data_IF_162625559726
#
_entry.id   IF_162625559726
#
_cell.length_a   1.000
_cell.length_b   1.000
_cell.length_c   1.000
_cell.angle_alpha   90.00
_cell.angle_beta   90.00
_cell.angle_gamma   90.00
#
_symmetry.space_group_name_H-M   'P 1'
#
loop_
_entity.id
_entity.type
_entity.pdbx_description
1 polymer ?
#
# COMPACT_ATOMS: atom_id res chain seq x y z
N UNK A 1 5.81 -33.51 -8.76
CA UNK A 1 5.41 -33.15 -7.18
C UNK A 1 6.49 -32.76 -6.40
N UNK A 2 7.54 -33.09 -5.97
CA UNK A 2 9.01 -32.26 -5.54
C UNK A 2 8.85 -31.07 -5.91
N UNK A 3 8.71 -30.41 -6.94
CA UNK A 3 9.32 -29.05 -7.33
C UNK A 3 7.99 -28.18 -7.24
N UNK A 4 7.01 -28.85 -7.48
CA UNK A 4 5.34 -28.26 -7.31
C UNK A 4 5.61 -27.99 -5.32
N UNK A 5 6.06 -28.97 -4.32
CA UNK A 5 5.66 -29.19 -3.21
C UNK A 5 6.83 -28.24 -2.78
N UNK A 6 8.43 -27.74 -3.34
CA UNK A 6 9.09 -26.59 -2.85
C UNK A 6 8.44 -25.59 -3.46
N UNK A 7 8.17 -25.34 -4.81
CA UNK A 7 7.26 -23.94 -5.23
C UNK A 7 6.28 -23.64 -4.19
N UNK A 8 5.76 -24.16 -3.62
CA UNK A 8 4.24 -23.47 -2.64
C UNK A 8 5.09 -23.86 -1.16
N UNK A 9 5.98 -24.69 -0.68
CA UNK A 9 7.08 -24.61 0.56
C UNK A 9 7.36 -23.12 0.31
N UNK A 10 8.14 -22.63 -0.51
CA UNK A 10 9.18 -21.53 -0.65
C UNK A 10 8.30 -20.15 -0.85
N UNK A 11 7.12 -19.64 -0.85
CA UNK A 11 5.67 -18.68 -1.68
C UNK A 11 5.73 -18.34 0.26
N UNK A 12 6.45 -17.27 0.58
CA UNK A 12 6.34 -16.74 1.89
C UNK A 12 5.22 -15.79 1.92
N UNK A 13 4.48 -14.93 0.61
CA UNK A 13 3.60 -14.30 0.26
C UNK A 13 2.06 -15.11 0.52
N UNK A 14 2.32 -16.78 0.21
CA UNK A 14 1.46 -17.70 0.43
C UNK A 14 0.65 -18.00 2.16
N UNK A 15 1.68 -18.17 2.86
CA UNK A 15 1.60 -18.33 4.19
C UNK A 15 1.26 -17.04 4.91
N UNK A 16 1.86 -15.61 4.35
CA UNK A 16 1.57 -14.52 4.62
C UNK A 16 -0.26 -14.44 4.73
N UNK A 17 -0.39 -14.60 3.62
CA UNK A 17 -1.95 -14.14 3.07
C UNK A 17 -2.74 -15.01 3.86
N UNK A 18 -2.33 -16.92 3.94
CA UNK A 18 -3.30 -17.83 4.62
C UNK A 18 -3.28 -16.72 6.70
N UNK A 19 -2.23 -16.46 6.85
CA UNK A 19 -2.14 -16.15 8.40
C UNK A 19 -3.27 -14.72 8.20
N UNK A 20 -2.63 -13.63 7.56
CA UNK A 20 -3.54 -12.56 7.31
C UNK A 20 -5.15 -12.90 7.04
N UNK A 21 -5.55 -13.39 6.41
CA UNK A 21 -6.74 -14.02 6.19
C UNK A 21 -7.69 -14.63 7.39
N UNK A 22 -6.62 -15.15 8.16
CA UNK A 22 -7.27 -15.72 9.78
C UNK A 22 -7.14 -14.20 10.63
N UNK A 23 -6.37 -13.33 10.60
CA UNK A 23 -6.05 -12.26 11.58
C UNK A 23 -6.80 -11.09 11.16
N UNK A 24 -7.24 -10.79 9.97
CA UNK A 24 -8.47 -9.78 9.63
C UNK A 24 -9.54 -9.89 10.54
N UNK A 25 -10.38 -10.99 11.28
CA UNK A 25 -11.17 -11.16 12.08
C UNK A 25 -10.76 -10.16 13.31
N UNK A 26 -9.36 -9.65 13.69
CA UNK A 26 -9.19 -9.12 14.83
C UNK A 26 -9.95 -7.04 14.23
N UNK A 27 -9.75 -7.34 12.94
CA UNK A 27 -9.83 -5.85 12.94
C UNK A 27 -11.45 -5.53 12.18
N UNK A 28 -12.25 -6.54 12.43
CA UNK A 28 -13.78 -6.80 12.01
C UNK A 28 -14.43 -7.92 12.37
N UNK A 29 -15.57 -7.64 11.33
CA UNK A 29 -16.29 -9.47 11.92
C UNK A 29 -15.91 -10.23 10.79
N UNK A 30 -15.96 -11.35 11.45
CA UNK A 30 -15.52 -12.60 10.68
C UNK A 30 -16.79 -12.44 9.39
N UNK A 31 -15.75 -13.00 8.40
CA UNK A 31 -16.81 -13.26 7.30
C UNK A 31 -18.38 -14.24 7.13
N UNK A 32 -19.06 -13.62 6.87
CA UNK A 32 -20.53 -14.48 7.39
C UNK A 32 -20.90 -15.42 6.06
N UNK A 33 -20.46 -14.98 4.74
CA UNK A 33 -21.20 -15.58 3.64
C UNK A 33 -20.14 -15.66 2.60
N UNK A 34 -20.20 -15.77 1.46
CA UNK A 34 -19.22 -16.10 0.50
C UNK A 34 -18.39 -15.00 0.05
N UNK A 35 -19.16 -13.57 -0.16
CA UNK A 35 -18.93 -12.37 -0.42
C UNK A 35 -17.98 -11.61 0.14
N UNK A 36 -18.31 -11.66 1.87
CA UNK A 36 -17.32 -11.33 2.37
C UNK A 36 -16.22 -11.69 2.49
N UNK A 37 -15.88 -13.53 2.42
CA UNK A 37 -14.76 -14.17 2.61
C UNK A 37 -14.04 -13.57 1.44
N UNK A 38 -14.62 -13.35 0.01
CA UNK A 38 -14.01 -12.89 -1.06
C UNK A 38 -13.40 -11.62 -1.14
N UNK A 39 -13.94 -10.51 -0.19
CA UNK A 39 -13.32 -9.04 0.14
C UNK A 39 -12.60 -9.42 1.05
N UNK A 40 -12.22 -10.22 1.86
CA UNK A 40 -11.11 -10.27 2.72
C UNK A 40 -9.95 -10.71 2.25
N UNK A 41 -10.34 -11.73 1.13
CA UNK A 41 -8.98 -12.50 0.32
C UNK A 41 -8.58 -11.52 -0.53
N UNK A 42 -9.11 -10.14 -1.19
CA UNK A 42 -8.85 -9.12 -1.84
C UNK A 42 -8.19 -8.26 -0.78
N UNK A 43 -8.26 -7.99 0.00
CA UNK A 43 -8.15 -7.05 1.28
C UNK A 43 -6.88 -7.44 1.66
N UNK A 44 -6.76 -8.48 1.94
CA UNK A 44 -5.50 -9.72 2.30
C UNK A 44 -4.13 -9.17 1.12
N UNK A 45 -4.40 -9.56 -0.08
CA UNK A 45 -3.30 -9.36 -0.78
C UNK A 45 -3.26 -7.99 -1.06
N UNK A 46 -4.18 -6.97 -1.21
CA UNK A 46 -3.68 -5.06 -0.92
C UNK A 46 -2.85 -5.12 -0.32
N UNK A 47 -3.18 -6.13 1.40
CA UNK A 47 -2.18 -5.09 2.65
C UNK A 47 -0.94 -6.00 2.42
N UNK A 48 -0.71 -7.34 1.67
CA UNK A 48 0.50 -8.09 1.76
C UNK A 48 1.48 -7.00 0.02
N UNK A 49 0.50 -6.85 -0.49
CA UNK A 49 1.25 -5.86 -1.82
C UNK A 49 1.76 -4.19 -1.35
N UNK A 50 1.58 -3.93 0.01
CA UNK A 50 2.13 -2.76 0.53
C UNK A 50 2.83 -3.03 1.77
N UNK A 51 3.71 -3.04 1.77
CA UNK A 51 5.08 -3.54 3.00
C UNK A 51 4.85 -2.14 4.48
N UNK A 52 4.67 -0.86 3.98
CA UNK A 52 4.19 0.33 4.80
C UNK A 52 2.42 0.28 5.39
N UNK A 53 1.60 -0.41 4.72
CA UNK A 53 0.65 -1.01 5.13
C UNK A 53 0.25 -2.17 6.37
N UNK A 54 0.90 -2.78 6.04
CA UNK A 54 1.35 -4.07 6.77
C UNK A 54 1.81 -3.37 8.21
N UNK A 55 2.99 -2.46 8.58
CA UNK A 55 3.65 -2.04 9.31
C UNK A 55 2.59 -1.25 10.49
N UNK A 56 2.10 -0.48 9.63
CA UNK A 56 1.12 0.78 9.76
C UNK A 56 -0.16 0.52 10.81
N UNK A 57 -0.67 -1.09 10.34
CA UNK A 57 -1.31 -1.95 10.73
C UNK A 57 -0.56 -2.53 12.04
N UNK A 58 0.42 -3.09 12.59
CA UNK A 58 0.99 -3.20 13.14
C UNK A 58 1.06 -5.05 13.01
N UNK A 59 1.23 -5.81 12.28
CA UNK A 59 1.37 -7.02 11.29
C UNK A 59 2.66 -7.46 11.87
N UNK A 60 3.79 -6.85 12.66
CA UNK A 60 5.22 -7.13 12.83
C UNK A 60 5.15 -8.98 12.71
N UNK A 61 3.84 -9.56 13.61
CA UNK A 61 3.86 -11.39 13.24
C UNK A 61 4.58 -11.89 11.71
N UNK A 62 3.92 -11.50 10.70
CA UNK A 62 4.16 -11.59 9.38
C UNK A 62 5.59 -11.18 8.87
N UNK A 63 6.56 -10.10 9.69
CA UNK A 63 7.73 -10.24 9.01
C UNK A 63 8.70 -10.82 8.74
N UNK A 64 8.40 -11.76 9.27
CA UNK A 64 9.00 -12.89 9.35
C UNK A 64 9.15 -13.78 7.52
N UNK A 65 7.98 -13.69 7.01
CA UNK A 65 7.45 -13.59 5.90
C UNK A 65 7.65 -13.07 4.88
N UNK A 66 6.91 -11.70 4.74
CA UNK A 66 6.98 -10.93 4.22
C UNK A 66 8.29 -9.53 3.95
N UNK A 67 9.16 -9.73 4.82
CA UNK A 67 10.51 -8.99 5.60
C UNK A 67 9.66 -7.10 5.09
N UNK A 68 8.40 -7.28 5.50
CA UNK A 68 7.78 -5.87 5.06
C UNK A 68 8.36 -4.61 6.15
N UNK A 69 8.81 -4.56 7.33
CA UNK A 69 9.36 -4.52 7.82
C UNK A 69 10.81 -3.36 7.71
N UNK A 70 11.31 -4.21 6.56
CA UNK A 70 12.37 -3.53 5.75
C UNK A 70 12.18 -2.93 4.28
N UNK A 71 11.04 -2.89 4.15
CA UNK A 71 10.33 -2.27 2.33
C UNK A 71 9.87 -1.30 2.46
N UNK A 72 9.46 -0.71 1.50
CA UNK A 72 8.88 0.47 1.15
C UNK A 72 7.47 -0.09 0.05
N UNK A 73 6.50 0.33 0.36
CA UNK A 73 5.57 0.33 -1.21
C UNK A 73 5.95 0.83 -2.68
N UNK A 74 5.98 -0.09 -2.99
CA UNK A 74 6.34 0.19 -4.53
C UNK A 74 5.62 1.02 -5.20
N UNK A 75 6.07 2.38 -5.93
CA UNK A 75 4.96 3.28 -6.63
C UNK A 75 5.37 3.39 -7.70
N UNK A 76 6.69 2.82 -8.53
CA UNK A 76 6.77 2.50 -9.96
C UNK A 76 5.77 2.76 -10.80
N UNK A 77 5.86 2.97 -11.89
CA UNK A 77 4.47 3.14 -13.25
C UNK A 77 4.33 1.81 -13.43
N UNK A 78 5.12 0.75 -13.29
CA UNK A 78 4.78 -0.73 -13.31
C UNK A 78 3.81 -1.09 -12.38
N UNK A 79 4.30 -0.45 -11.29
CA UNK A 79 2.99 -1.28 -9.84
C UNK A 79 2.17 -0.55 -9.97
N UNK A 80 1.69 0.76 -10.51
CA UNK A 80 0.60 1.54 -10.72
C UNK A 80 -0.32 0.83 -11.40
N UNK A 81 0.32 0.22 -12.69
CA UNK A 81 -0.36 -0.51 -14.04
C UNK A 81 -0.99 -1.47 -13.60
N UNK A 82 0.17 -2.57 -12.94
CA UNK A 82 -0.36 -3.60 -11.66
C UNK A 82 -1.43 -3.41 -11.22
N UNK A 83 -1.42 -2.81 -10.36
CA UNK A 83 -2.92 -2.48 -9.07
C UNK A 83 -4.14 -2.12 -10.28
N UNK A 84 -3.87 -0.91 -11.30
CA UNK A 84 -5.08 -0.77 -12.01
C UNK A 84 -5.63 -2.10 -12.97
N UNK A 85 -4.92 -3.17 -13.73
CA UNK A 85 -5.39 -4.53 -13.87
C UNK A 85 -5.64 -5.14 -13.16
N UNK A 86 -5.20 -5.31 -11.76
CA UNK A 86 -5.97 -5.65 -10.57
C UNK A 86 -7.50 -5.49 -10.37
N UNK A 87 -7.55 -3.68 -9.92
CA UNK A 87 -8.85 -3.10 -9.78
C UNK A 87 -9.40 -3.91 -10.90
N UNK A 88 -9.54 -3.15 -12.31
CA UNK A 88 -10.35 -4.02 -13.32
C UNK A 88 -11.11 -5.32 -13.13
N UNK A 89 -10.07 -6.22 -12.68
CA UNK A 89 -10.02 -7.92 -12.83
C UNK A 89 -11.22 -8.41 -11.59
N UNK A 90 -10.93 -7.58 -10.08
CA UNK A 90 -11.72 -7.37 -9.26
C UNK A 90 -13.21 -6.91 -9.27
N UNK A 91 -13.17 -5.64 -9.95
CA UNK A 91 -14.76 -5.28 -10.54
C UNK A 91 -15.07 -5.82 -11.58
N UNK A 92 -14.47 -6.79 -11.92
CA UNK A 92 -15.81 -7.51 -13.24
C UNK A 92 -15.42 -9.03 -12.28
N UNK A 93 -14.88 -9.51 -11.44
CA UNK A 93 -15.84 -10.35 -10.68
C UNK A 93 -16.92 -10.41 -10.05
N UNK A 94 -16.65 -8.86 -9.19
CA UNK A 94 -18.24 -8.51 -8.54
C UNK A 94 -18.93 -8.29 -9.11
N UNK A 95 -18.73 -7.71 -10.65
CA UNK A 95 -20.32 -7.33 -11.65
C UNK A 95 -20.72 -8.94 -11.64
N UNK A 96 -20.30 -9.63 -11.44
CA UNK A 96 -20.98 -11.12 -11.63
C UNK A 96 -21.86 -11.37 -10.30
N UNK A 97 -22.00 -10.90 -9.46
CA UNK A 97 -22.73 -11.37 -8.15
C UNK A 97 -23.85 -10.69 -7.92
N UNK A 98 -24.75 -11.44 -7.93
CA UNK A 98 -26.74 -11.09 -8.08
C UNK A 98 -26.57 -10.05 -6.63
N UNK A 99 -27.04 -9.11 -6.91
CA UNK A 99 -27.01 -8.00 -5.43
C UNK A 99 -28.55 -8.73 -5.16
N UNK A 100 -29.09 -8.81 -5.60
CA UNK A 100 -30.75 -9.17 -4.87
C UNK A 100 -29.99 -10.26 -3.95
N UNK A 101 -29.84 -11.48 -4.24
CA UNK A 101 -29.53 -12.48 -2.83
C UNK A 101 -28.39 -12.07 -1.97
N UNK A 102 -28.22 -10.77 -2.02
CA UNK A 102 -27.22 -10.81 -0.84
C UNK A 102 -27.67 -10.20 0.61
N UNK A 103 -29.25 -9.81 1.04
CA UNK A 103 -29.75 -8.91 1.73
C UNK A 103 -28.70 -7.87 2.54
N UNK A 104 -28.48 -7.73 3.77
CA UNK A 104 -27.60 -6.47 4.21
C UNK A 104 -25.95 -6.29 3.60
N UNK A 105 -25.52 -7.54 3.00
CA UNK A 105 -24.57 -7.98 2.26
C UNK A 105 -24.21 -6.97 0.74
N UNK A 106 -25.14 -6.32 0.85
CA UNK A 106 -25.28 -5.86 -0.83
C UNK A 106 -24.56 -4.22 -0.28
N UNK A 107 -24.35 -4.10 0.81
CA UNK A 107 -23.33 -2.40 0.72
C UNK A 107 -21.99 -2.84 0.99
N UNK A 108 -21.68 -3.89 1.41
CA UNK A 108 -20.11 -4.75 1.56
C UNK A 108 -19.68 -4.79 -0.49
N UNK A 109 -20.61 -5.18 -0.97
CA UNK A 109 -20.59 -4.74 -2.59
C UNK A 109 -20.69 -4.33 -2.83
N UNK A 110 -21.36 -2.92 -2.62
CA UNK A 110 -21.81 -1.79 -2.73
C UNK A 110 -20.18 -0.46 -2.77
N UNK A 111 -19.66 -0.49 -1.65
CA UNK A 111 -18.73 0.04 -1.01
C UNK A 111 -17.65 -0.31 -1.78
N UNK A 112 -17.64 -1.69 -2.07
CA UNK A 112 -15.87 -2.05 -2.82
C UNK A 112 -16.26 -1.65 -4.48
N UNK A 113 -17.33 -1.83 -5.16
CA UNK A 113 -17.40 -1.57 -6.31
C UNK A 113 -17.58 -0.19 -6.55
N UNK A 114 -17.83 0.54 -5.71
CA UNK A 114 -17.70 2.30 -5.67
C UNK A 114 -16.23 2.54 -5.64
N UNK A 115 -15.46 1.97 -4.79
CA UNK A 115 -13.89 2.05 -4.56
C UNK A 115 -13.18 1.50 -5.35
N UNK A 116 -13.34 0.70 -5.98
CA UNK A 116 -12.86 0.27 -7.56
C UNK A 116 -12.79 1.08 -8.46
N UNK A 117 -14.24 1.27 -8.62
CA UNK A 117 -13.74 2.42 -10.05
C UNK A 117 -13.40 3.70 -9.71
N UNK A 118 -13.73 4.18 -8.50
CA UNK A 118 -12.79 5.48 -8.21
C UNK A 118 -11.17 5.23 -8.47
N UNK A 119 -10.74 3.98 -7.97
CA UNK A 119 -9.75 3.63 -8.34
C UNK A 119 -8.92 3.68 -10.06
N UNK A 120 -10.25 3.17 -10.70
CA UNK A 120 -9.79 2.60 -12.12
C UNK A 120 -10.00 4.14 -12.60
N UNK A 121 -10.72 5.03 -12.45
CA UNK A 121 -11.14 6.48 -13.15
C UNK A 121 -10.37 7.24 -12.58
N UNK A 122 -9.32 6.98 -11.16
CA UNK A 122 -8.15 7.47 -10.84
C UNK A 122 -6.73 7.71 -11.71
N UNK A 123 -6.71 6.23 -12.25
CA UNK A 123 -5.59 5.82 -13.07
C UNK A 123 -5.97 6.35 -14.71
N UNK A 124 -7.10 6.26 -15.02
CA UNK A 124 -7.55 6.14 -16.23
C UNK A 124 -7.51 8.23 -16.79
N UNK A 125 -8.93 8.85 -16.11
CA UNK A 125 -8.59 9.83 -16.29
C UNK A 125 -7.63 11.03 -15.30
N UNK A 126 -6.95 10.52 -14.61
CA UNK A 126 -6.31 11.32 -13.91
C UNK A 126 -4.95 11.20 -13.28
N UNK A 127 -4.39 10.45 -14.75
CA UNK A 127 -2.87 10.05 -14.27
C UNK A 127 -1.71 11.42 -13.51
N UNK A 128 -0.91 10.70 -12.59
CA UNK A 128 -0.04 11.70 -11.53
C UNK A 128 -0.86 13.09 -11.24
N UNK A 129 -2.06 12.73 -10.94
CA UNK A 129 -3.21 14.34 -10.07
C UNK A 129 -2.32 13.72 -8.53
N UNK A 130 -2.67 12.38 -8.35
CA UNK A 130 -1.56 12.52 -6.52
C UNK A 130 -0.33 13.16 -6.45
N UNK A 131 -0.67 13.99 -5.86
CA UNK A 131 1.28 14.90 -5.37
C UNK A 131 1.89 14.36 -4.48
N UNK A 132 2.77 13.47 -4.78
CA UNK A 132 3.81 12.85 -3.77
C UNK A 132 4.06 13.95 -2.46
N UNK A 133 3.69 15.43 -2.88
CA UNK A 133 4.05 16.28 -1.71
C UNK A 133 3.29 17.46 -1.37
N UNK A 134 2.55 17.75 -0.66
CA UNK A 134 1.63 18.47 -0.02
C UNK A 134 1.83 18.86 1.32
N UNK A 135 0.96 19.80 1.77
CA UNK A 135 1.24 20.13 2.72
C UNK A 135 0.49 19.95 4.31
N UNK A 136 -0.27 18.99 3.74
CA UNK A 136 -1.10 18.14 5.06
C UNK A 136 -0.87 16.61 4.81
N UNK A 137 -0.23 16.24 4.02
CA UNK A 137 -0.30 14.89 3.07
C UNK A 137 0.90 14.61 2.55
N UNK A 138 1.30 13.26 1.97
CA UNK A 138 2.39 12.58 0.86
C UNK A 138 3.52 12.17 1.63
N UNK A 139 3.92 11.70 1.04
CA UNK A 139 5.33 10.09 1.04
C UNK A 139 6.08 11.19 1.84
N UNK A 140 6.30 12.21 1.71
CA UNK A 140 7.12 12.86 2.92
C UNK A 140 6.87 13.42 4.34
N UNK A 141 5.46 13.44 4.37
CA UNK A 141 5.06 13.33 6.02
C UNK A 141 5.19 11.84 6.38
N UNK A 142 4.34 10.88 5.26
CA UNK A 142 4.13 9.83 5.73
C UNK A 142 5.66 8.73 6.10
N UNK A 143 6.29 9.64 5.45
CA UNK A 143 7.70 8.57 6.26
C UNK A 143 8.07 8.79 7.39
N UNK A 144 8.07 10.33 7.46
CA UNK A 144 8.31 10.66 9.11
C UNK A 144 7.82 9.43 10.11
N UNK A 145 6.12 10.19 10.07
CA UNK A 145 5.24 9.20 10.78
C UNK A 145 5.24 8.12 10.64
N UNK A 146 5.77 7.07 9.89
CA UNK A 146 6.22 5.99 9.62
C UNK A 146 6.93 5.58 10.51
N UNK A 147 8.34 6.49 10.53
CA UNK A 147 9.53 5.62 10.88
C UNK A 147 9.42 6.34 13.00
N UNK A 148 8.50 7.59 12.65
CA UNK A 148 8.68 7.94 14.04
C UNK A 148 7.94 7.06 15.30
N UNK A 149 6.61 6.65 15.05
CA UNK A 149 5.15 6.51 15.21
C UNK A 149 4.94 4.75 15.02
N UNK A 150 5.29 4.22 13.75
CA UNK A 150 4.81 3.04 13.12
C UNK A 150 6.05 1.73 13.45
N UNK A 151 6.79 2.43 12.93
CA UNK A 151 8.44 1.59 12.89
C UNK A 151 8.96 1.45 13.67
N UNK A 152 9.13 -0.07 14.67
CA UNK A 152 9.61 -0.20 15.82
C UNK A 152 11.31 -0.42 15.44
N UNK A 153 12.32 0.36 16.18
CA UNK A 153 13.62 0.84 16.31
C UNK A 153 13.76 -0.44 17.22
N UNK A 154 14.29 -1.85 16.84
CA UNK A 154 14.93 -2.54 17.10
C UNK A 154 16.61 -1.96 16.86
N UNK A 155 17.24 -1.36 17.97
CA UNK A 155 18.49 -1.07 18.82
C UNK A 155 19.36 -2.26 19.13
N UNK A 156 20.01 -3.06 18.33
CA UNK A 156 21.20 -4.05 18.13
C UNK A 156 22.37 -2.84 18.18
N UNK A 157 23.01 -3.46 19.46
CA UNK A 157 24.77 -2.92 19.90
C UNK A 157 25.40 -2.83 18.91
N UNK A 158 25.07 -2.70 17.31
CA UNK A 158 26.15 -2.64 16.29
C UNK A 158 25.10 -1.41 15.47
N UNK A 159 26.05 -0.42 15.50
CA UNK A 159 25.75 0.97 14.85
C UNK A 159 25.95 0.76 12.99
N UNK A 160 25.12 -0.32 12.50
CA UNK A 160 25.61 -0.30 11.21
C UNK A 160 24.42 0.60 10.43
N UNK A 161 24.35 1.29 9.56
CA UNK A 161 23.22 2.69 9.41
C UNK A 161 21.44 1.39 9.45
N UNK A 162 21.04 1.68 10.28
CA UNK A 162 19.84 1.33 10.50
C UNK A 162 19.03 0.88 9.47
N UNK A 163 18.39 -0.29 9.30
CA UNK A 163 17.54 -0.49 7.31
C UNK A 163 16.50 0.55 7.12
N UNK A 164 15.96 1.33 8.60
CA UNK A 164 15.00 2.95 8.74
C UNK A 164 16.38 3.71 7.99
N UNK A 165 16.99 4.29 8.41
CA UNK A 165 17.83 5.67 8.04
C UNK A 165 18.39 5.17 6.20
N UNK A 166 18.77 4.29 6.01
CA UNK A 166 18.77 3.50 4.29
C UNK A 166 17.14 3.42 3.75
N UNK A 167 16.28 3.16 4.05
CA UNK A 167 15.08 3.34 3.84
C UNK A 167 14.11 5.04 3.63
N UNK A 168 14.59 5.39 4.90
CA UNK A 168 14.80 6.87 4.57
C UNK A 168 14.97 8.02 3.04
N UNK A 169 16.54 7.31 2.82
CA UNK A 169 17.41 8.11 1.84
C UNK A 169 16.50 7.50 0.52
N UNK A 170 16.33 5.81 0.44
CA UNK A 170 15.48 5.36 -0.71
C UNK A 170 14.47 5.84 -0.85
N UNK A 171 13.22 6.39 0.24
CA UNK A 171 12.13 7.16 -0.13
C UNK A 171 12.23 8.43 -0.70
N UNK A 172 13.14 8.96 -0.11
CA UNK A 172 13.25 10.12 -0.41
C UNK A 172 13.72 10.73 -1.84
N UNK A 173 14.89 9.60 -2.49
CA UNK A 173 14.94 9.43 -3.58
C UNK A 173 13.98 9.08 -5.05
N UNK A 174 12.90 8.13 -4.28
CA UNK A 174 12.20 8.01 -5.10
C UNK A 174 10.77 9.02 -5.39
N UNK A 175 10.97 9.72 -4.26
CA UNK A 175 9.78 10.78 -4.19
C UNK A 175 10.29 12.15 -5.43
N UNK A 176 11.70 12.17 -5.28
CA UNK A 176 12.60 13.42 -5.92
C UNK A 176 12.01 12.89 -7.35
N UNK A 177 12.74 11.34 -8.09
CA UNK A 177 12.38 10.99 -9.20
C UNK A 177 10.99 11.17 -9.51
N UNK A 178 9.92 10.63 -8.65
CA UNK A 178 8.42 11.26 -9.21
C UNK A 178 8.11 12.36 -9.52
N UNK A 179 8.44 13.42 -9.17
CA UNK A 179 8.13 14.83 -8.69
C UNK A 179 8.92 14.87 -10.70
N UNK A 180 10.12 15.21 -10.63
CA UNK A 180 10.87 14.77 -12.12
C UNK A 180 10.12 14.27 -13.20
N UNK A 181 9.67 13.08 -12.77
CA UNK A 181 9.09 12.45 -14.00
C UNK A 181 7.72 12.50 -14.65
N UNK A 182 6.80 13.85 -13.62
CA UNK A 182 5.71 14.25 -13.50
C UNK A 182 6.02 15.48 -14.53
N UNK A 183 7.18 16.25 -14.19
CA UNK A 183 7.36 17.53 -14.59
C UNK A 183 8.01 17.29 -16.07
N UNK A 184 8.63 16.05 -16.39
CA UNK A 184 9.11 15.27 -17.87
C UNK A 184 8.03 15.30 -18.64
N UNK A 185 6.68 14.79 -18.11
CA UNK A 185 5.63 15.04 -18.91
C UNK A 185 4.25 15.83 -18.78
N UNK A 186 4.85 17.39 -18.56
CA UNK A 186 4.36 18.17 -18.36
C UNK A 186 2.97 18.37 -17.39
N UNK A 187 3.26 17.77 -16.16
CA UNK A 187 2.74 18.18 -15.20
C UNK A 187 3.51 18.12 -13.78
N UNK A 188 2.98 19.70 -13.40
CA UNK A 188 3.81 20.72 -12.34
C UNK A 188 3.26 21.10 -11.49
N UNK A 189 3.59 21.16 -10.71
CA UNK A 189 3.05 21.26 -9.17
C UNK A 189 2.61 23.06 -9.08
N UNK A 190 1.76 23.42 -8.19
CA UNK A 190 2.22 24.74 -8.25
C UNK A 190 2.59 25.67 -7.76
N UNK A 191 3.38 26.23 -7.88
CA UNK A 191 4.50 27.41 -7.46
C UNK A 191 4.69 27.02 -5.98
N UNK A 192 3.18 27.73 -5.12
CA UNK A 192 3.50 27.95 -3.55
C UNK A 192 3.40 26.23 -2.94
N UNK A 193 3.57 25.61 -4.28
CA UNK A 193 4.20 24.33 -3.05
C UNK A 193 5.94 24.14 -2.99
N UNK A 194 6.41 24.34 -4.00
CA UNK A 194 7.47 24.75 -4.25
C UNK A 194 8.15 25.69 -2.61
N UNK A 195 7.50 26.48 -2.84
CA UNK A 195 7.52 27.45 -1.67
C UNK A 195 7.74 27.74 -0.09
N UNK A 196 6.53 26.77 -0.17
CA UNK A 196 6.25 26.44 1.60
C UNK A 196 7.40 24.82 1.44
N UNK A 197 7.80 24.32 0.87
CA UNK A 197 8.20 23.09 1.36
C UNK A 197 9.88 23.36 1.49
N UNK A 198 10.47 24.59 0.65
CA UNK A 198 11.91 24.74 0.95
C UNK A 198 12.13 25.30 2.10
N UNK A 199 11.18 26.45 3.19
CA UNK A 199 10.96 26.59 4.71
C UNK A 199 10.98 25.18 5.39
N UNK A 200 10.22 23.97 4.95
CA UNK A 200 10.31 23.41 6.10
C UNK A 200 11.51 22.46 5.78
N UNK A 201 11.88 22.05 4.68
CA UNK A 201 13.20 21.49 5.21
C UNK A 201 14.24 22.17 5.48
N UNK A 202 14.43 23.61 5.37
CA UNK A 202 15.71 24.24 6.18
C UNK A 202 15.10 24.55 8.02
N UNK A 203 13.90 24.33 8.17
CA UNK A 203 13.95 24.22 9.88
C UNK A 203 14.15 22.59 10.57
N UNK A 204 14.14 22.05 9.69
CA UNK A 204 14.11 20.65 10.02
C UNK A 204 16.08 20.37 10.54
N UNK A 205 16.90 21.36 9.69
CA UNK A 205 18.33 21.57 9.94
C UNK A 205 19.26 22.01 10.89
N UNK A 206 18.39 22.34 11.46
CA UNK A 206 18.59 23.10 12.53
C UNK A 206 18.62 22.46 13.87
#
# INVERSE_FOLDING_TARGET
MLALIIVLSFNPNFFALKILENNLSEFGEKPKNSLDKYLNEQLAKEMIASPETLTYLGFDSLNFLTNHNSKLDDNSIESSYEEYLFNKTYLNSLNNVDRNKLGDTKYNLDIQKFNLENKIISYEAFPFHFNPVSQFFGNHLSIIEFLTDNHKIEIKETLEITSTEFLQLLKLSKIISSILTKEQKGNFLPKFVYEKHQNSFLISSL
#
